data_IF_227855077367
#
_entry.id   IF_227855077367
#
_cell.length_a   1.000
_cell.length_b   1.000
_cell.length_c   1.000
_cell.angle_alpha   90.00
_cell.angle_beta   90.00
_cell.angle_gamma   90.00
#
_symmetry.space_group_name_H-M   'P 1'
#
loop_
_entity.id
_entity.type
_entity.pdbx_description
1 polymer ?
#
# COMPACT_ATOMS: atom_id res chain seq x y z
N UNK A 1 -47.85 12.03 -17.63
CA UNK A 1 -47.63 11.03 -17.41
C UNK A 1 -45.56 10.88 -16.58
N UNK A 2 -45.92 10.73 -15.70
CA UNK A 2 -45.22 10.62 -14.62
C UNK A 2 -44.29 9.63 -14.95
N UNK A 3 -42.47 9.96 -15.38
CA UNK A 3 -41.38 9.14 -15.20
C UNK A 3 -40.92 8.71 -14.16
N UNK A 4 -41.25 7.39 -13.72
CA UNK A 4 -41.06 6.68 -12.32
C UNK A 4 -38.74 7.09 -12.16
N UNK A 5 -38.87 7.63 -10.91
CA UNK A 5 -37.58 7.86 -10.24
C UNK A 5 -36.81 6.39 -10.93
N UNK A 6 -36.02 6.18 -11.68
CA UNK A 6 -34.75 4.76 -11.94
C UNK A 6 -33.77 5.31 -10.33
N UNK A 7 -34.46 4.47 -9.34
CA UNK A 7 -33.63 4.59 -8.35
C UNK A 7 -32.96 3.28 -8.54
N UNK A 8 -31.57 2.69 -8.75
CA UNK A 8 -31.15 1.67 -8.03
C UNK A 8 -29.75 1.58 -8.42
N UNK A 9 -28.96 2.73 -7.26
CA UNK A 9 -27.93 2.55 -7.38
C UNK A 9 -28.38 1.50 -6.24
N UNK A 10 -27.02 0.09 -6.17
CA UNK A 10 -26.97 -0.74 -5.57
C UNK A 10 -26.44 -0.39 -3.76
N UNK A 11 -27.14 -0.57 -3.11
CA UNK A 11 -26.82 -0.24 -1.68
C UNK A 11 -25.13 -0.71 -1.49
N UNK A 12 -23.94 -0.12 -1.56
CA UNK A 12 -22.79 -0.47 -0.82
C UNK A 12 -23.42 -1.43 0.12
N UNK A 13 -22.23 -2.70 0.44
CA UNK A 13 -22.03 -3.51 1.44
C UNK A 13 -21.84 -2.91 2.85
N UNK A 14 -21.98 -3.38 4.03
CA UNK A 14 -21.81 -2.48 5.32
C UNK A 14 -20.02 -2.57 5.33
N UNK A 15 -19.45 -3.00 5.08
CA UNK A 15 -18.08 -3.37 5.46
C UNK A 15 -16.91 -3.00 4.35
N UNK A 16 -17.67 -2.03 3.37
CA UNK A 16 -16.93 -0.86 2.50
C UNK A 16 -16.59 0.55 3.16
N UNK A 17 -17.48 0.38 4.52
CA UNK A 17 -17.25 1.58 5.51
C UNK A 17 -16.26 0.88 6.43
N UNK A 18 -16.34 -0.03 7.05
CA UNK A 18 -15.76 -0.86 7.70
C UNK A 18 -14.01 -0.20 7.50
N UNK A 19 -13.40 0.43 9.04
CA UNK A 19 -11.77 0.35 8.83
C UNK A 19 -11.04 -0.30 9.87
N UNK A 20 -10.17 -0.62 9.80
CA UNK A 20 -8.97 -1.20 11.47
C UNK A 20 -7.84 0.47 10.93
N UNK A 21 -7.70 1.28 12.39
CA UNK A 21 -7.02 1.55 13.05
C UNK A 21 -5.56 1.11 13.34
N UNK A 22 -4.59 1.84 12.90
CA UNK A 22 -3.67 1.15 14.12
C UNK A 22 -3.03 2.75 14.36
N UNK A 23 -2.76 2.32 15.62
CA UNK A 23 -2.45 3.33 16.57
C UNK A 23 -1.25 3.49 17.06
N UNK A 24 -0.72 4.46 17.39
CA UNK A 24 0.48 4.56 17.90
C UNK A 24 0.46 5.32 19.54
N UNK A 25 1.52 4.28 20.45
CA UNK A 25 1.15 3.93 22.00
C UNK A 25 1.92 5.05 22.67
N UNK A 26 2.48 5.49 21.99
CA UNK A 26 2.85 6.97 22.99
C UNK A 26 2.45 8.58 22.83
N UNK A 27 0.71 8.26 22.44
CA UNK A 27 0.06 9.42 22.23
C UNK A 27 -1.24 9.15 22.65
N UNK A 28 -2.06 10.42 23.06
CA UNK A 28 -2.82 10.37 23.61
C UNK A 28 -4.34 9.53 23.08
N UNK A 29 -5.50 9.30 23.63
CA UNK A 29 -6.48 8.33 22.54
C UNK A 29 -7.24 9.54 21.71
N UNK A 30 -7.27 9.36 20.50
CA UNK A 30 -7.86 10.41 19.41
C UNK A 30 -6.82 11.41 18.06
N UNK A 31 -6.09 11.06 19.07
CA UNK A 31 -4.71 11.84 18.77
C UNK A 31 -3.61 10.52 17.99
N UNK A 32 -3.79 9.62 18.42
CA UNK A 32 -2.60 7.98 18.65
C UNK A 32 -2.95 7.32 16.95
N UNK A 33 -4.53 7.77 16.21
CA UNK A 33 -4.33 6.66 15.20
C UNK A 33 -3.45 7.59 13.80
N UNK A 34 -2.49 6.89 13.04
CA UNK A 34 -1.60 6.95 12.64
C UNK A 34 -1.86 6.42 11.44
N UNK A 35 -2.58 5.27 11.03
CA UNK A 35 -2.84 4.90 9.44
C UNK A 35 -4.23 4.07 9.97
N UNK A 36 -5.39 4.24 8.58
CA UNK A 36 -6.52 3.62 8.97
C UNK A 36 -6.77 2.90 7.17
N UNK A 37 -6.82 1.23 7.29
CA UNK A 37 -6.91 0.80 5.82
C UNK A 37 -8.87 0.20 5.62
N UNK A 38 -9.24 0.37 4.98
CA UNK A 38 -10.57 -0.24 4.57
C UNK A 38 -10.81 -1.46 4.81
N UNK A 39 -11.76 -2.36 5.03
CA UNK A 39 -12.23 -3.84 5.53
C UNK A 39 -12.33 -4.47 4.34
N UNK A 40 -11.31 -4.38 3.10
CA UNK A 40 -11.64 -5.10 1.81
C UNK A 40 -11.14 -6.44 1.78
N UNK A 41 -10.39 -7.25 2.66
CA UNK A 41 -10.14 -8.43 2.29
C UNK A 41 -11.34 -9.37 2.66
N UNK A 42 -11.64 -10.58 1.98
CA UNK A 42 -12.80 -11.36 2.25
C UNK A 42 -11.98 -12.15 3.05
N UNK A 43 -12.59 -12.49 4.08
CA UNK A 43 -12.16 -14.03 4.81
C UNK A 43 -12.44 -15.27 4.56
N UNK A 44 -11.64 -16.06 3.70
CA UNK A 44 -12.06 -17.34 3.67
C UNK A 44 -12.05 -18.01 4.73
N UNK A 45 -12.42 -19.66 4.77
CA UNK A 45 -12.15 -20.41 5.78
C UNK A 45 -11.01 -21.11 5.74
N UNK A 46 -10.11 -20.67 4.80
CA UNK A 46 -8.55 -21.41 5.62
C UNK A 46 -7.79 -19.98 5.59
N UNK A 47 -8.20 -18.45 6.09
CA UNK A 47 -7.93 -17.91 5.94
C UNK A 47 -7.79 -17.66 7.79
N UNK A 48 -6.52 -17.79 8.15
CA UNK A 48 -5.96 -17.40 9.88
C UNK A 48 -6.72 -15.57 10.05
N UNK A 49 -7.10 -15.78 11.43
CA UNK A 49 -7.96 -14.57 11.97
C UNK A 49 -7.56 -14.34 13.10
N UNK A 50 -7.80 -13.44 13.96
CA UNK A 50 -7.60 -13.03 15.30
C UNK A 50 -8.95 -12.73 15.80
N UNK A 51 -9.88 -13.07 15.11
CA UNK A 51 -10.90 -13.32 15.77
C UNK A 51 -11.14 -14.43 16.59
N UNK A 52 -10.65 -15.78 16.70
CA UNK A 52 -10.67 -16.65 16.89
C UNK A 52 -9.52 -16.88 18.37
N UNK A 53 -8.90 -15.89 18.86
CA UNK A 53 -7.70 -16.05 19.67
C UNK A 53 -8.41 -15.65 20.88
N UNK A 54 -9.49 -15.32 21.20
CA UNK A 54 -10.09 -14.89 22.61
C UNK A 54 -11.06 -15.79 23.17
N UNK A 55 -11.44 -16.69 22.92
CA UNK A 55 -12.35 -17.99 23.39
C UNK A 55 -11.23 -18.59 24.39
N UNK A 56 -10.61 -18.02 25.73
CA UNK A 56 -10.21 -18.82 26.45
C UNK A 56 -9.93 -17.90 27.86
N UNK A 57 -10.69 -16.72 27.65
CA UNK A 57 -10.65 -16.58 29.65
C UNK A 57 -12.17 -16.30 30.25
N UNK A 58 -12.96 -17.39 30.33
CA UNK A 58 -13.76 -17.47 31.62
C UNK A 58 -14.99 -16.15 32.16
N UNK A 59 -15.20 -15.35 31.29
CA UNK A 59 -16.31 -14.24 31.10
C UNK A 59 -17.61 -15.11 30.69
N UNK A 60 -18.33 -15.42 31.75
CA UNK A 60 -20.08 -16.31 30.92
C UNK A 60 -21.02 -14.56 30.38
N UNK A 61 -20.91 -14.90 28.88
CA UNK A 61 -21.92 -13.77 28.62
C UNK A 61 -21.25 -13.26 27.73
N UNK A 62 -20.19 -13.46 26.75
CA UNK A 62 -19.33 -13.37 26.07
C UNK A 62 -20.47 -14.13 24.74
N UNK A 63 -21.21 -12.87 24.15
CA UNK A 63 -21.82 -13.32 22.62
C UNK A 63 -20.81 -13.43 22.08
N UNK A 64 -20.49 -14.67 20.56
CA UNK A 64 -19.67 -14.58 19.98
C UNK A 64 -19.46 -12.91 19.18
N UNK A 65 -18.41 -12.47 18.86
CA UNK A 65 -18.46 -11.52 17.70
C UNK A 65 -18.96 -11.89 16.80
N UNK A 66 -20.15 -11.01 16.14
CA UNK A 66 -20.50 -11.58 14.74
C UNK A 66 -19.32 -12.09 13.57
N UNK A 67 -18.71 -13.45 13.33
CA UNK A 67 -17.48 -13.32 12.48
C UNK A 67 -17.21 -12.35 11.32
N UNK A 68 -16.40 -11.55 11.43
CA UNK A 68 -16.03 -10.80 10.19
C UNK A 68 -15.87 -11.17 8.89
N UNK A 69 -16.33 -10.59 8.28
CA UNK A 69 -16.67 -11.61 6.39
C UNK A 69 -15.14 -10.42 6.13
N UNK A 70 -15.32 -9.63 6.61
CA UNK A 70 -13.67 -9.23 5.92
C UNK A 70 -12.84 -8.11 6.72
N UNK A 71 -11.47 -7.90 6.64
CA UNK A 71 -10.98 -7.17 7.48
C UNK A 71 -9.68 -6.74 6.53
N UNK A 72 -8.43 -6.86 7.19
CA UNK A 72 -7.29 -6.23 6.36
C UNK A 72 -6.21 -7.04 6.81
N UNK A 73 -5.68 -7.21 5.33
CA UNK A 73 -4.36 -8.44 5.34
C UNK A 73 -3.40 -7.96 6.19
N UNK A 74 -2.60 -8.71 7.01
CA UNK A 74 -2.21 -8.33 8.02
C UNK A 74 -0.55 -7.92 7.60
N UNK A 75 0.47 -8.94 6.82
CA UNK A 75 1.51 -8.27 6.36
C UNK A 75 1.22 -6.93 5.55
N UNK A 76 0.41 -6.57 5.01
CA UNK A 76 0.16 -5.15 3.84
C UNK A 76 0.50 -4.20 4.93
N UNK A 77 -0.77 -4.06 5.98
CA UNK A 77 -0.67 -3.58 7.08
C UNK A 77 0.84 -2.99 7.89
N UNK A 78 1.22 -4.41 8.31
CA UNK A 78 2.29 -4.19 9.00
C UNK A 78 3.41 -3.54 8.46
N UNK A 79 3.77 -3.70 7.01
CA UNK A 79 4.56 -3.07 6.38
C UNK A 79 4.31 -1.59 6.08
N UNK A 80 2.95 -1.30 6.29
CA UNK A 80 2.89 0.10 6.12
C UNK A 80 3.28 0.96 7.07
N UNK A 81 2.87 0.24 8.26
CA UNK A 81 2.82 0.84 9.46
C UNK A 81 4.80 1.11 9.81
N UNK A 82 5.59 -0.14 9.32
CA UNK A 82 6.62 -0.16 9.30
C UNK A 82 7.36 0.99 8.93
N UNK A 83 6.92 1.12 7.56
CA UNK A 83 7.31 2.61 6.74
C UNK A 83 6.66 3.76 7.17
N UNK A 84 6.25 3.61 7.60
CA UNK A 84 5.71 4.92 8.87
C UNK A 84 6.47 5.22 9.88
N UNK A 85 7.14 4.28 10.36
CA UNK A 85 8.14 3.94 11.73
C UNK A 85 9.73 4.12 10.68
N UNK A 86 9.79 4.10 9.59
CA UNK A 86 11.05 4.74 9.43
C UNK A 86 12.16 3.37 8.71
N UNK A 87 11.16 2.39 8.27
CA UNK A 87 11.50 1.10 7.60
C UNK A 87 12.10 0.51 8.92
N UNK A 88 11.42 0.33 10.37
CA UNK A 88 11.52 -0.49 11.07
C UNK A 88 10.94 -2.36 11.03
N UNK A 89 10.78 -2.67 10.01
CA UNK A 89 10.90 -3.68 9.33
C UNK A 89 11.25 -5.37 10.15
N UNK A 90 12.54 -4.92 10.72
CA UNK A 90 12.85 -6.25 11.52
C UNK A 90 12.23 -6.02 12.78
N UNK A 91 11.95 -4.82 13.90
CA UNK A 91 11.61 -4.99 14.85
C UNK A 91 9.99 -4.82 15.21
N UNK A 92 9.68 -3.48 14.22
CA UNK A 92 8.39 -3.43 14.14
C UNK A 92 7.02 -4.23 14.40
N UNK A 93 6.36 -4.59 15.52
CA UNK A 93 5.07 -5.36 15.52
C UNK A 93 4.27 -4.97 15.69
N UNK A 94 2.90 -5.43 15.36
CA UNK A 94 1.25 -5.04 16.19
C UNK A 94 1.10 -5.47 17.43
N UNK A 95 0.43 -5.12 18.11
CA UNK A 95 -0.61 -5.48 19.54
C UNK A 95 -1.64 -4.77 19.72
N UNK A 96 -2.42 -6.13 20.58
CA UNK A 96 -3.64 -5.38 20.89
C UNK A 96 -3.67 -4.56 22.04
N UNK A 97 -2.97 -4.48 22.73
CA UNK A 97 -3.04 -3.38 23.87
C UNK A 97 -2.13 -2.21 23.94
N UNK A 98 -1.89 -1.19 24.08
CA UNK A 98 -0.80 -0.20 24.16
C UNK A 98 0.10 -0.07 24.81
N UNK A 99 0.29 -1.29 25.17
CA UNK A 99 1.63 -1.97 26.35
C UNK A 99 2.77 -2.60 25.33
N UNK A 100 2.01 -3.14 24.57
CA UNK A 100 2.55 -4.15 23.99
C UNK A 100 2.71 -5.47 23.59
N UNK A 101 2.26 -5.83 25.34
CA UNK A 101 1.95 -7.21 25.80
C UNK A 101 1.45 -8.29 25.19
N UNK A 102 0.39 -7.94 24.45
CA UNK A 102 -0.34 -9.21 23.59
C UNK A 102 0.00 -8.92 22.03
N UNK A 103 1.17 -9.31 21.79
CA UNK A 103 1.60 -8.91 20.10
C UNK A 103 0.07 -10.02 19.19
N UNK A 104 -0.12 -9.16 18.15
CA UNK A 104 -0.98 -10.11 17.20
C UNK A 104 -0.05 -11.32 16.48
N UNK A 105 0.01 -12.37 16.66
CA UNK A 105 0.53 -13.86 16.30
C UNK A 105 -0.55 -14.13 15.13
N UNK A 106 -0.16 -13.49 13.80
CA UNK A 106 -0.81 -13.88 12.69
C UNK A 106 0.45 -14.02 11.76
N UNK A 107 -0.05 -15.31 10.69
CA UNK A 107 1.05 -15.75 9.77
C UNK A 107 1.39 -14.65 8.67
N UNK A 108 1.75 -14.60 7.44
CA UNK A 108 1.99 -13.95 6.73
C UNK A 108 0.95 -13.82 5.62
N UNK A 109 -0.18 -14.34 5.74
CA UNK A 109 -1.43 -14.37 5.01
C UNK A 109 -3.00 -14.14 5.73
N UNK A 110 -2.76 -13.80 7.18
CA UNK A 110 -3.47 -13.73 8.45
C UNK A 110 -4.29 -12.37 7.94
N UNK A 111 -5.78 -12.32 8.36
CA UNK A 111 -6.34 -11.09 8.35
C UNK A 111 -6.73 -10.72 9.36
N UNK A 112 -6.18 -9.16 9.42
CA UNK A 112 -6.74 -8.83 10.82
C UNK A 112 -8.53 -8.15 10.65
N UNK A 113 -9.20 -8.20 11.73
CA UNK A 113 -10.77 -8.04 11.63
C UNK A 113 -11.19 -7.42 12.98
N UNK A 114 -10.09 -6.67 14.28
CA UNK A 114 -10.18 -5.85 15.13
C UNK A 114 -10.21 -4.37 14.81
N UNK A 115 -11.21 -3.54 15.44
CA UNK A 115 -11.36 -2.13 14.67
C UNK A 115 -10.01 -1.40 15.00
N UNK A 116 -9.18 -1.53 15.82
CA UNK A 116 -7.52 -1.07 15.71
C UNK A 116 -6.75 -2.00 16.48
N UNK A 117 -5.55 -1.83 16.36
CA UNK A 117 -4.01 -2.21 16.79
C UNK A 117 -3.10 -1.30 17.45
N UNK A 118 -1.98 -1.61 17.82
CA UNK A 118 -0.76 -0.45 18.66
C UNK A 118 0.38 -1.12 17.51
N UNK A 119 1.14 -0.35 16.59
CA UNK A 119 2.21 -0.55 16.32
C UNK A 119 3.57 -0.08 17.51
N UNK A 120 4.19 -0.95 17.99
CA UNK A 120 5.40 -0.92 18.93
C UNK A 120 6.64 -0.75 17.57
N UNK A 121 7.32 -0.36 18.35
CA UNK A 121 8.80 -0.17 17.60
C UNK A 121 9.78 0.05 18.95
N UNK A 122 10.49 -1.22 18.91
CA UNK A 122 11.56 -1.05 20.01
C UNK A 122 12.53 -0.60 19.44
N UNK A 123 13.42 0.14 21.03
CA UNK A 123 14.25 1.49 20.40
C UNK A 123 15.55 0.54 20.63
N UNK A 124 15.56 -0.29 21.52
CA UNK A 124 16.80 -1.34 21.64
C UNK A 124 16.22 -2.59 21.38
N UNK A 125 16.97 -3.26 20.83
CA UNK A 125 16.93 -4.86 21.05
C UNK A 125 17.50 -5.30 22.33
N UNK A 126 18.87 -5.06 22.99
CA UNK A 126 19.58 -5.61 23.86
C UNK A 126 19.75 -4.80 25.34
N UNK A 127 18.78 -4.00 25.46
CA UNK A 127 18.76 -3.19 26.75
C UNK A 127 17.34 -4.48 27.38
N UNK A 128 18.48 -5.09 28.61
CA UNK A 128 17.70 -6.06 29.21
C UNK A 128 17.16 -4.94 30.72
N UNK A 129 17.11 -3.82 30.70
CA UNK A 129 16.24 -3.03 32.01
C UNK A 129 14.97 -3.31 31.74
N UNK A 130 14.62 -4.42 32.71
CA UNK A 130 12.69 -4.51 33.04
C UNK A 130 12.12 -3.34 33.46
N UNK A 131 12.64 -1.91 33.44
CA UNK A 131 12.39 -0.71 33.59
C UNK A 131 11.22 -0.09 32.49
N UNK A 132 11.37 -0.61 31.12
CA UNK A 132 10.77 -0.55 30.05
C UNK A 132 8.94 -0.43 30.32
N UNK A 133 8.63 0.52 30.99
CA UNK A 133 7.11 0.53 31.55
C UNK A 133 6.52 1.45 31.18
N UNK A 134 7.27 2.59 30.15
CA UNK A 134 6.56 3.65 29.59
C UNK A 134 6.91 3.45 28.22
N UNK A 135 5.33 3.44 27.49
CA UNK A 135 5.28 3.27 26.16
C UNK A 135 5.60 4.48 25.87
N UNK A 136 7.41 4.31 25.40
CA UNK A 136 7.72 5.62 25.02
C UNK A 136 7.62 5.97 23.66
N UNK A 137 7.32 6.96 23.07
CA UNK A 137 7.07 7.17 21.73
C UNK A 137 8.47 7.28 20.52
N UNK A 138 7.36 6.77 19.28
CA UNK A 138 9.20 6.22 18.69
C UNK A 138 8.27 8.04 17.46
N UNK A 139 9.47 8.32 16.64
CA UNK A 139 9.67 8.79 15.58
C UNK A 139 8.77 8.61 14.26
N UNK A 140 7.84 9.15 13.87
CA UNK A 140 7.46 9.01 12.28
C UNK A 140 7.93 9.52 11.62
N UNK A 141 8.11 9.02 10.02
CA UNK A 141 8.14 9.80 8.86
C UNK A 141 7.39 10.42 8.58
N UNK A 142 7.28 11.68 8.17
CA UNK A 142 5.79 12.62 8.16
C UNK A 142 5.50 12.70 6.70
N UNK A 143 6.14 12.45 5.79
CA UNK A 143 5.37 12.04 4.61
C UNK A 143 6.61 11.66 3.29
N UNK A 144 6.61 11.34 2.37
CA UNK A 144 7.43 10.81 1.65
C UNK A 144 8.84 11.11 1.02
N UNK A 145 8.87 12.85 0.95
CA UNK A 145 10.03 13.39 0.70
C UNK A 145 11.21 13.59 2.22
N UNK A 146 10.40 12.97 3.07
CA UNK A 146 11.36 12.62 4.57
C UNK A 146 12.03 11.27 4.44
N UNK A 147 11.03 10.16 3.53
CA UNK A 147 11.52 9.43 3.89
C UNK A 147 12.89 8.70 3.09
N UNK A 148 13.72 7.67 3.84
CA UNK A 148 14.56 7.24 3.30
C UNK A 148 14.11 5.85 2.51
N UNK A 149 14.74 5.41 1.11
CA UNK A 149 14.78 4.20 0.30
C UNK A 149 15.29 3.36 1.17
N UNK A 150 14.96 1.61 1.95
CA UNK A 150 15.62 0.88 2.71
C UNK A 150 16.75 0.41 1.85
N UNK A 151 18.02 0.02 2.26
CA UNK A 151 18.96 -0.62 1.48
C UNK A 151 18.65 -2.18 1.47
N UNK A 152 17.52 -2.68 1.95
CA UNK A 152 17.07 -4.29 1.67
C UNK A 152 15.47 -4.12 2.04
N UNK A 153 14.74 -4.49 0.94
CA UNK A 153 13.33 -4.77 1.07
C UNK A 153 13.12 -6.01 1.70
N UNK A 154 11.58 -5.92 2.74
CA UNK A 154 11.02 -6.70 2.95
C UNK A 154 10.72 -7.99 2.64
N UNK A 155 11.24 -9.29 2.92
CA UNK A 155 11.37 -10.80 2.30
C UNK A 155 10.57 -10.86 1.18
N UNK A 156 9.18 -10.62 1.19
CA UNK A 156 8.12 -10.82 0.22
C UNK A 156 8.07 -9.70 -1.06
N UNK A 157 8.85 -8.46 -0.79
CA UNK A 157 9.05 -7.50 -1.54
C UNK A 157 10.27 -7.55 -2.64
N UNK A 158 11.47 -8.10 -2.23
CA UNK A 158 12.65 -8.63 -3.11
C UNK A 158 12.44 -9.20 -4.04
N UNK A 159 11.36 -10.23 -4.88
CA UNK A 159 10.64 -9.98 -6.29
C UNK A 159 9.58 -9.99 -6.51
N UNK A 160 8.91 -9.19 -7.96
CA UNK A 160 8.15 -9.61 -8.18
C UNK A 160 7.39 -10.51 -8.76
N UNK A 161 6.35 -11.25 -8.05
CA UNK A 161 5.68 -12.49 -8.78
C UNK A 161 5.49 -12.76 -10.06
N UNK A 162 5.53 -13.72 -10.15
CA UNK A 162 5.79 -14.35 -11.67
C UNK A 162 3.87 -14.10 -12.22
N UNK A 163 3.87 -12.88 -13.21
CA UNK A 163 2.49 -13.13 -13.87
C UNK A 163 2.69 -13.81 -15.04
N UNK A 164 1.60 -13.85 -15.60
CA UNK A 164 1.21 -14.64 -16.61
C UNK A 164 1.31 -12.89 -17.58
N UNK A 165 1.93 -13.70 -18.46
CA UNK A 165 2.33 -12.18 -19.47
C UNK A 165 0.99 -12.43 -20.74
N UNK A 166 0.83 -11.37 -20.88
CA UNK A 166 -0.31 -10.72 -22.42
C UNK A 166 0.34 -11.01 -23.13
N UNK A 167 0.20 -11.75 -24.90
CA UNK A 167 0.27 -11.64 -26.08
C UNK A 167 0.61 -10.57 -26.37
N UNK A 168 -0.17 -9.69 -25.98
CA UNK A 168 -0.30 -7.95 -26.60
C UNK A 168 -0.14 -6.91 -25.53
N UNK A 169 0.67 -5.91 -25.44
CA UNK A 169 0.52 -5.06 -24.02
C UNK A 169 -1.01 -4.75 -24.09
N UNK A 170 -1.35 -4.96 -22.86
CA UNK A 170 -2.21 -4.71 -22.05
C UNK A 170 -2.51 -3.69 -21.04
N UNK A 171 -3.68 -3.30 -20.42
CA UNK A 171 -3.32 -3.05 -18.96
C UNK A 171 -3.24 -4.33 -17.83
N UNK A 172 -2.09 -3.91 -17.44
CA UNK A 172 -1.85 -4.79 -15.87
C UNK A 172 -2.99 -5.45 -15.34
N UNK A 173 -3.97 -4.87 -14.41
CA UNK A 173 -5.14 -5.27 -14.02
C UNK A 173 -5.98 -5.81 -14.89
N UNK A 174 -6.69 -5.41 -16.15
CA UNK A 174 -7.90 -5.74 -16.36
C UNK A 174 -7.96 -6.08 -18.21
N UNK A 175 -6.21 -6.54 -18.25
CA UNK A 175 -5.71 -7.00 -19.54
C UNK A 175 -6.18 -6.53 -20.70
N UNK A 176 -6.98 -5.40 -20.60
CA UNK A 176 -7.61 -4.68 -21.71
C UNK A 176 -6.28 -3.90 -22.88
N UNK A 177 -6.63 -4.38 -23.80
CA UNK A 177 -5.85 -3.24 -24.93
C UNK A 177 -5.90 -1.96 -25.17
N UNK A 178 -6.55 -0.96 -24.41
CA UNK A 178 -6.80 0.32 -23.93
C UNK A 178 -6.25 0.55 -22.56
N UNK A 179 -4.79 1.14 -22.93
CA UNK A 179 -4.08 1.12 -21.89
C UNK A 179 -3.24 2.76 -21.95
N UNK A 180 -3.10 3.24 -20.85
CA UNK A 180 -1.92 4.51 -20.90
C UNK A 180 -0.79 3.96 -20.21
N UNK A 181 0.86 4.23 -20.42
CA UNK A 181 1.65 4.58 -19.81
C UNK A 181 1.66 5.14 -18.30
N UNK A 182 1.76 4.55 -17.44
CA UNK A 182 1.90 4.89 -15.75
C UNK A 182 3.12 4.76 -14.99
N UNK A 183 3.88 5.94 -14.63
CA UNK A 183 5.38 5.73 -13.74
C UNK A 183 4.58 5.17 -12.58
N UNK A 184 5.54 4.12 -12.25
CA UNK A 184 4.56 3.39 -11.07
C UNK A 184 5.49 4.74 -9.68
N UNK A 185 6.60 5.34 -10.00
CA UNK A 185 7.37 6.17 -9.39
C UNK A 185 7.25 7.80 -10.17
N UNK A 186 6.26 8.78 -9.71
CA UNK A 186 5.91 9.67 -10.33
C UNK A 186 7.15 10.93 -10.77
N UNK A 187 7.20 11.46 -11.55
CA UNK A 187 8.13 11.99 -12.05
C UNK A 187 8.10 13.52 -10.83
N UNK A 188 7.32 13.63 -10.69
CA UNK A 188 6.67 14.63 -9.51
C UNK A 188 7.68 14.01 -8.34
N UNK A 189 7.86 13.23 -7.80
CA UNK A 189 9.48 12.79 -6.76
C UNK A 189 10.62 12.89 -7.49
N UNK A 190 10.88 13.30 -8.32
CA UNK A 190 12.44 13.72 -8.89
C UNK A 190 13.49 13.78 -7.84
N UNK A 191 13.22 14.83 -6.48
CA UNK A 191 14.01 15.17 -5.99
C UNK A 191 14.27 13.68 -4.83
N UNK A 192 13.04 13.08 -3.93
CA UNK A 192 13.20 12.14 -3.16
C UNK A 192 14.24 11.08 -4.34
N UNK A 193 13.57 10.89 -5.78
CA UNK A 193 14.26 9.53 -6.47
C UNK A 193 16.08 9.83 -6.57
N UNK A 194 16.17 10.84 -6.73
CA UNK A 194 17.85 11.39 -6.68
C UNK A 194 18.19 11.42 -5.56
N UNK A 195 17.74 11.96 -4.53
CA UNK A 195 18.40 11.66 -3.10
C UNK A 195 18.47 10.00 -2.52
N UNK A 196 17.74 9.10 -2.90
CA UNK A 196 17.70 7.75 -2.42
C UNK A 196 18.35 7.32 -3.56
N UNK A 197 19.46 7.41 -4.50
CA UNK A 197 20.25 7.15 -5.58
C UNK A 197 19.40 5.90 -6.69
N UNK A 198 17.69 5.91 -6.72
CA UNK A 198 16.50 4.86 -7.25
C UNK A 198 16.90 4.67 -8.41
N UNK A 199 18.18 5.39 -9.34
CA UNK A 199 18.66 5.10 -10.98
C UNK A 199 19.68 4.28 -10.57
N UNK A 200 19.72 3.41 -9.66
CA UNK A 200 20.62 2.20 -9.74
C UNK A 200 19.65 0.73 -9.76
N UNK A 201 18.49 1.24 -9.68
CA UNK A 201 17.52 0.43 -10.32
C UNK A 201 16.70 0.39 -11.79
N UNK A 202 16.89 1.03 -12.17
CA UNK A 202 16.63 1.49 -13.48
C UNK A 202 17.41 1.15 -14.23
N UNK A 203 17.05 0.17 -15.48
CA UNK A 203 17.93 -0.46 -16.48
C UNK A 203 18.58 0.80 -17.37
N UNK A 204 19.85 1.38 -18.18
CA UNK A 204 19.79 1.49 -19.10
C UNK A 204 19.06 3.12 -19.27
N UNK A 205 19.93 3.90 -19.48
CA UNK A 205 20.15 4.93 -20.02
C UNK A 205 19.54 6.44 -19.48
N UNK A 206 20.17 7.27 -18.91
CA UNK A 206 20.28 9.32 -19.12
C UNK A 206 18.82 9.90 -18.68
N UNK A 207 17.79 8.96 -18.12
CA UNK A 207 16.71 9.36 -17.51
C UNK A 207 15.88 8.14 -17.09
N UNK A 208 16.44 8.22 -15.75
CA UNK A 208 15.57 6.96 -14.73
C UNK A 208 13.82 6.91 -14.73
N UNK A 209 13.62 8.11 -15.05
CA UNK A 209 12.60 7.96 -14.75
C UNK A 209 11.32 7.13 -15.89
N UNK A 210 12.06 7.22 -17.36
CA UNK A 210 11.64 6.84 -18.57
C UNK A 210 12.19 5.27 -18.65
N UNK A 211 12.88 4.75 -17.75
CA UNK A 211 13.27 3.28 -17.64
C UNK A 211 12.03 1.83 -17.94
N UNK A 212 12.27 0.93 -18.39
CA UNK A 212 10.72 0.28 -18.91
C UNK A 212 10.68 -0.48 -17.05
N UNK A 213 11.40 -0.21 -16.23
CA UNK A 213 11.51 -0.94 -14.54
C UNK A 213 10.64 0.36 -14.16
N UNK A 214 10.50 1.33 -14.53
CA UNK A 214 9.47 2.20 -13.76
C UNK A 214 7.98 2.39 -14.31
N UNK A 215 7.65 1.81 -15.13
CA UNK A 215 6.47 2.16 -16.40
C UNK A 215 5.60 1.10 -15.54
N UNK A 216 4.41 0.65 -15.74
CA UNK A 216 3.20 0.05 -16.29
C UNK A 216 2.32 0.12 -16.93
N UNK A 217 1.37 -0.24 -17.19
CA UNK A 217 0.39 -0.10 -18.40
C UNK A 217 -0.93 0.00 -17.73
N UNK A 218 -1.83 0.78 -17.81
CA UNK A 218 -3.24 0.88 -16.92
C UNK A 218 -4.01 1.65 -17.61
N UNK A 219 -4.92 0.83 -17.81
CA UNK A 219 -6.74 1.64 -18.15
C UNK A 219 -7.06 2.93 -17.63
N UNK A 220 -7.15 4.14 -18.89
CA UNK A 220 -6.98 5.57 -18.15
C UNK A 220 -7.60 6.14 -16.82
N UNK A 221 -8.68 5.61 -16.67
CA UNK A 221 -9.55 5.64 -15.01
C UNK A 221 -8.33 4.77 -13.65
N UNK A 222 -8.15 3.95 -14.15
CA UNK A 222 -7.40 3.45 -13.10
C UNK A 222 -5.63 4.22 -12.87
N UNK A 223 -5.40 4.68 -13.83
CA UNK A 223 -3.83 5.08 -14.01
C UNK A 223 -4.67 7.19 -13.62
N UNK A 224 -5.39 7.13 -13.42
CA UNK A 224 -6.13 8.35 -12.45
C UNK A 224 -5.94 8.16 -11.15
N UNK A 225 -6.71 6.66 -10.82
CA UNK A 225 -6.94 6.53 -9.32
C UNK A 225 -5.83 5.65 -8.87
N UNK A 226 -4.61 5.10 -9.28
CA UNK A 226 -3.53 4.52 -9.00
C UNK A 226 -2.71 6.61 -8.66
N UNK A 227 -2.45 7.23 -9.74
CA UNK A 227 -1.75 8.67 -9.31
C UNK A 227 -2.65 9.44 -8.40
N UNK A 228 -3.61 9.41 -7.74
CA UNK A 228 -4.51 10.11 -6.83
C UNK A 228 -4.33 8.73 -5.74
N UNK A 229 -3.25 8.15 -5.55
CA UNK A 229 -2.57 7.03 -4.57
C UNK A 229 -3.74 6.86 -4.10
N UNK A 230 -4.65 6.11 -4.18
CA UNK A 230 -6.33 5.29 -3.90
C UNK A 230 -6.37 3.78 -3.60
N UNK A 231 -5.07 3.09 -4.21
CA UNK A 231 -3.86 2.35 -4.02
C UNK A 231 -3.18 1.89 -4.84
N UNK A 232 -2.20 0.94 -4.25
CA UNK A 232 -1.13 0.10 -4.56
C UNK A 232 -0.60 -0.55 -4.92
N UNK A 233 -0.26 -1.48 -5.41
CA UNK A 233 0.03 -2.81 -6.08
C UNK A 233 1.16 -3.73 -4.74
N UNK A 234 0.91 -4.60 -4.00
CA UNK A 234 1.49 -5.14 -3.04
C UNK A 234 1.37 -6.71 -3.03
N UNK A 235 2.49 -7.51 -2.76
CA UNK A 235 2.49 -8.72 -2.98
C UNK A 235 2.00 -9.27 -1.76
N UNK A 236 1.56 -10.36 -1.83
CA UNK A 236 0.72 -11.64 -1.11
C UNK A 236 0.75 -12.84 -1.09
N UNK A 237 1.08 -13.28 -0.01
CA UNK A 237 1.31 -15.50 -0.62
C UNK A 237 -0.29 -15.54 -0.25
N UNK A 238 0.11 -16.44 -1.12
CA UNK A 238 -1.00 -18.10 -1.07
C UNK A 238 -0.45 -18.92 -0.34
N UNK A 239 -1.97 -20.15 -0.59
CA UNK A 239 -1.50 -21.39 0.25
C UNK A 239 -0.95 -22.11 0.12
N UNK A 240 -0.51 -22.32 -0.79
CA UNK A 240 0.70 -23.00 -1.38
C UNK A 240 2.00 -22.33 -1.72
N UNK A 241 2.15 -21.37 -0.88
CA UNK A 241 3.37 -20.82 -0.37
C UNK A 241 4.19 -19.65 -1.17
N UNK A 242 3.25 -19.61 -2.79
CA UNK A 242 3.34 -18.50 -3.68
C UNK A 242 3.22 -17.09 -3.04
N UNK A 243 3.37 -16.48 -4.06
CA UNK A 243 3.49 -14.87 -4.23
C UNK A 243 2.90 -14.66 -4.93
N UNK A 244 1.74 -13.65 -5.06
CA UNK A 244 1.31 -12.70 -6.05
C UNK A 244 1.20 -11.34 -5.86
N UNK A 245 1.35 -10.19 -7.12
CA UNK A 245 0.83 -9.32 -7.00
C UNK A 245 -0.33 -9.12 -6.94
N UNK A 246 -0.87 -8.13 -6.09
CA UNK A 246 -2.40 -7.45 -6.15
C UNK A 246 -2.37 -5.98 -5.90
N UNK A 247 -4.18 -5.91 -6.65
CA UNK A 247 -4.08 -4.40 -6.43
C UNK A 247 -4.90 -4.42 -5.02
N UNK A 248 -4.50 -3.30 -4.01
CA UNK A 248 -4.44 -3.21 -2.89
C UNK A 248 -4.82 -1.87 -2.35
N UNK A 249 -6.48 -1.23 -2.76
CA UNK A 249 -7.04 -0.25 -1.86
C UNK A 249 -6.94 0.34 -0.72
N UNK A 250 -6.43 2.04 -0.56
CA UNK A 250 -6.12 2.38 0.87
C UNK A 250 -7.44 3.50 0.81
N UNK A 251 -8.45 3.40 0.41
CA UNK A 251 -9.77 4.00 0.46
C UNK A 251 -10.85 3.67 -0.45
N UNK A 252 -12.01 3.81 0.23
CA UNK A 252 -13.29 3.56 0.10
C UNK A 252 -14.03 4.86 0.32
N UNK A 253 -13.60 5.89 -0.10
CA UNK A 253 -13.96 7.18 0.31
C UNK A 253 -14.32 7.97 -1.47
N UNK A 254 -15.26 8.73 -1.45
CA UNK A 254 -16.15 9.27 -2.63
C UNK A 254 -16.49 8.65 -3.30
N UNK A 255 -16.55 8.15 -4.60
CA UNK A 255 -17.09 7.51 -6.11
C UNK A 255 -16.14 6.14 -6.20
N UNK A 256 -15.14 5.91 -5.36
CA UNK A 256 -13.77 5.05 -5.60
C UNK A 256 -14.40 3.51 -5.29
N UNK A 257 -15.56 3.39 -4.48
CA UNK A 257 -15.86 2.20 -3.70
C UNK A 257 -16.49 1.20 -4.81
N UNK A 258 -17.26 1.28 -5.57
CA UNK A 258 -17.72 0.60 -6.28
C UNK A 258 -16.19 -0.14 -6.83
N UNK A 259 -15.21 0.76 -7.76
CA UNK A 259 -13.95 0.45 -8.15
C UNK A 259 -13.41 -0.31 -7.40
N UNK A 260 -13.30 -0.08 -5.86
CA UNK A 260 -12.15 -1.05 -4.53
C UNK A 260 -12.85 -2.15 -4.84
N UNK A 261 -14.22 -2.38 -4.39
CA UNK A 261 -14.39 -3.46 -4.75
C UNK A 261 -14.60 -4.60 -5.61
N UNK A 262 -14.45 -4.07 -7.06
CA UNK A 262 -14.70 -4.61 -8.62
C UNK A 262 -12.99 -4.90 -8.18
N UNK A 263 -11.61 -4.14 -7.75
CA UNK A 263 -10.49 -4.20 -8.30
C UNK A 263 -9.52 -4.41 -6.95
N UNK A 264 -9.98 -4.56 -6.00
CA UNK A 264 -8.75 -5.05 -4.69
C UNK A 264 -8.87 -6.80 -4.78
N UNK A 265 -7.62 -6.75 -4.50
CA UNK A 265 -6.79 -8.37 -4.17
C UNK A 265 -7.30 -9.12 -5.98
N UNK A 266 -7.19 -7.87 -6.62
CA UNK A 266 -7.09 -8.63 -8.02
C UNK A 266 -5.84 -8.81 -8.26
N UNK A 267 -5.29 -10.17 -8.69
CA UNK A 267 -4.06 -10.09 -9.32
C UNK A 267 -3.23 -9.52 -10.71
N UNK A 268 -2.29 -9.00 -10.85
CA UNK A 268 -2.12 -8.60 -11.90
C UNK A 268 -1.13 -8.98 -12.79
N UNK A 269 -0.77 -8.67 -14.20
CA UNK A 269 -0.33 -9.12 -15.17
C UNK A 269 0.71 -8.49 -15.80
N UNK A 270 1.61 -9.46 -16.33
CA UNK A 270 2.64 -8.79 -17.44
C UNK A 270 3.73 -7.84 -16.56
N UNK A 271 3.78 -7.88 -15.44
CA UNK A 271 4.63 -7.18 -14.58
C UNK A 271 6.16 -7.06 -14.58
N UNK A 272 6.71 -7.84 -14.97
CA UNK A 272 8.01 -8.75 -14.90
C UNK A 272 9.12 -7.71 -15.25
N UNK A 273 8.54 -6.44 -15.96
CA UNK A 273 9.50 -5.84 -16.73
C UNK A 273 9.66 -4.67 -15.46
N UNK A 274 9.28 -4.39 -14.48
CA UNK A 274 8.81 -3.10 -13.81
C UNK A 274 9.71 -4.16 -12.38
N UNK A 275 10.46 -3.16 -12.06
CA UNK A 275 11.42 -3.43 -10.84
C UNK A 275 11.19 -3.14 -9.62
N UNK A 276 11.32 -4.37 -8.18
CA UNK A 276 10.51 -4.29 -7.42
C UNK A 276 10.55 -3.51 -6.50
N UNK A 277 11.77 -2.80 -6.34
CA UNK A 277 12.16 -1.62 -5.51
C UNK A 277 11.05 -0.16 -5.91
N UNK A 278 10.91 -0.19 -7.12
CA UNK A 278 9.93 0.78 -7.75
C UNK A 278 8.31 0.75 -7.18
N UNK A 279 8.04 -1.07 -7.21
CA UNK A 279 6.82 -1.24 -6.51
C UNK A 279 6.58 -0.58 -4.95
N UNK A 280 8.05 -1.30 -4.09
CA UNK A 280 8.02 -0.72 -3.19
C UNK A 280 7.47 0.83 -2.83
N UNK A 281 8.76 1.52 -3.52
CA UNK A 281 8.29 2.79 -3.67
C UNK A 281 7.50 3.44 -3.63
N UNK A 282 6.84 2.84 -4.40
CA UNK A 282 5.14 3.30 -4.63
C UNK A 282 4.00 3.19 -3.54
N UNK A 283 4.29 1.85 -3.16
CA UNK A 283 3.37 1.80 -1.98
C UNK A 283 3.96 2.39 -0.60
N UNK A 284 5.14 2.55 -0.74
CA UNK A 284 5.54 4.04 0.91
C UNK A 284 4.66 4.96 0.32
N UNK A 285 4.86 5.70 -1.03
CA UNK A 285 3.97 6.98 -1.42
C UNK A 285 2.48 7.09 -1.30
N UNK A 286 2.26 5.84 -1.94
CA UNK A 286 0.63 5.69 -1.05
C UNK A 286 0.31 5.60 0.17
N UNK A 287 1.06 5.23 1.20
CA UNK A 287 1.35 4.94 2.57
C UNK A 287 0.99 6.22 3.20
N UNK A 288 2.44 7.18 2.44
CA UNK A 288 2.29 8.61 3.18
C UNK A 288 1.00 9.75 2.72
N UNK A 289 0.68 8.97 1.63
CA UNK A 289 -0.72 9.91 1.73
C UNK A 289 -2.09 10.37 2.46
N UNK A 290 -1.62 9.07 3.31
CA UNK A 290 -2.66 8.93 4.65
C UNK A 290 -2.32 9.20 5.73
N UNK A 291 -1.46 9.46 6.05
CA UNK A 291 -0.21 9.80 7.29
C UNK A 291 -0.42 11.02 7.99
N UNK A 292 -0.80 11.88 6.89
CA UNK A 292 -0.96 13.96 6.83
C UNK A 292 -1.76 14.08 8.16
N UNK A 293 -2.43 13.65 8.69
CA UNK A 293 -3.62 13.81 9.70
C UNK A 293 -3.08 13.41 10.86
N UNK A 294 -2.67 12.38 10.87
CA UNK A 294 -1.51 11.67 12.48
C UNK A 294 -0.67 13.09 12.76
N UNK A 295 0.35 13.18 11.67
CA UNK A 295 1.27 14.48 11.57
C UNK A 295 0.65 15.87 12.03
N UNK A 296 -0.08 16.18 11.43
CA UNK A 296 -1.20 17.39 12.47
C UNK A 296 -1.59 17.99 12.87
N UNK A 297 -1.99 16.17 14.04
CA UNK A 297 -2.91 16.76 14.88
C UNK A 297 -1.82 16.37 16.08
N UNK A 298 -2.64 17.12 17.23
CA UNK A 298 -2.15 16.84 18.90
C UNK A 298 -1.36 18.22 19.13
N UNK A 299 -0.81 18.31 20.07
CA UNK A 299 0.43 19.34 20.71
C UNK A 299 1.64 18.78 20.15
N UNK A 300 2.06 18.13 20.44
CA UNK A 300 3.39 17.65 19.94
C UNK A 300 4.10 16.12 19.25
N UNK A 301 4.95 16.21 18.62
CA UNK A 301 4.93 14.50 17.52
C UNK A 301 6.56 14.35 17.79
N UNK A 302 6.91 13.46 18.07
CA UNK A 302 8.40 13.25 17.58
C UNK A 302 8.44 12.95 15.68
N UNK A 303 8.98 13.45 15.09
CA UNK A 303 9.34 13.68 13.83
C UNK A 303 10.65 13.00 13.35
N UNK A 304 10.73 12.26 12.43
CA UNK A 304 11.91 11.74 12.17
C UNK A 304 11.96 12.63 10.40
N UNK A 305 13.15 13.33 10.36
CA UNK A 305 13.51 14.32 9.49
C UNK A 305 14.22 14.21 8.74
N UNK A 306 14.76 14.13 7.68
CA UNK A 306 15.81 14.10 6.61
C UNK A 306 16.54 15.31 6.82
N UNK A 307 18.14 15.37 6.65
CA UNK A 307 18.79 16.19 6.65
C UNK A 307 20.53 16.19 6.31
N UNK A 308 20.89 16.78 5.23
CA UNK A 308 22.54 16.64 5.35
C UNK A 308 22.95 16.38 6.17
N UNK A 309 24.00 15.35 6.41
CA UNK A 309 25.03 14.94 7.49
C UNK A 309 26.28 13.99 7.29
N UNK A 310 27.18 13.76 7.76
CA UNK A 310 27.95 13.68 7.96
C UNK A 310 28.06 12.30 8.37
N UNK A 311 28.35 10.74 7.66
CA UNK A 311 28.91 9.34 8.05
C UNK A 311 29.88 8.93 9.19
N UNK A 312 29.84 8.02 9.80
CA UNK A 312 31.40 8.27 10.79
C UNK A 312 32.52 8.16 9.73
N UNK A 313 32.60 7.47 8.02
CA UNK A 313 33.58 7.60 7.52
C UNK A 313 33.62 8.96 7.35
N UNK A 314 33.11 9.83 7.66
CA UNK A 314 33.45 11.66 7.02
C UNK A 314 32.65 11.61 6.03
N UNK A 315 32.49 10.88 5.09
CA UNK A 315 31.46 11.40 3.77
C UNK A 315 30.02 12.07 3.84
N UNK A 316 29.97 13.00 2.98
CA UNK A 316 28.04 13.78 3.35
C UNK A 316 27.13 12.68 2.71
N UNK A 317 26.53 12.16 3.85
CA UNK A 317 25.18 11.27 3.41
C UNK A 317 23.99 12.11 3.98
N UNK A 318 23.04 11.37 3.34
CA UNK A 318 21.76 12.12 3.92
C UNK A 318 21.53 11.14 5.66
N UNK A 319 20.79 11.40 6.42
CA UNK A 319 20.91 11.61 8.28
C UNK A 319 19.28 11.63 8.63
N UNK A 320 18.97 10.81 8.94
CA UNK A 320 17.33 10.99 9.88
C UNK A 320 17.83 11.12 10.95
N UNK A 321 17.43 12.95 11.37
CA UNK A 321 17.40 12.97 12.51
C UNK A 321 16.15 12.72 13.39
N UNK A 322 15.60 12.67 14.50
CA UNK A 322 14.58 12.59 15.11
C UNK A 322 14.35 14.03 15.86
N UNK A 323 13.46 14.58 15.72
CA UNK A 323 13.04 16.32 16.05
C UNK A 323 11.31 16.49 16.34
N UNK A 324 11.50 16.32 17.99
CA UNK A 324 10.11 17.45 18.86
C UNK A 324 9.78 18.24 17.88
N UNK A 325 8.93 18.14 17.18
CA UNK A 325 8.45 19.59 16.64
C UNK A 325 6.67 19.81 17.35
N UNK A 326 6.60 20.81 17.82
CA UNK A 326 5.36 21.17 18.02
C UNK A 326 4.06 21.68 17.06
N UNK A 327 2.74 21.95 17.26
CA UNK A 327 1.72 21.77 16.40
C UNK A 327 2.17 23.00 15.16
N UNK A 328 2.70 23.89 15.53
CA UNK A 328 2.92 25.30 14.54
C UNK A 328 3.77 25.12 13.49
N UNK A 329 4.89 24.36 14.32
CA UNK A 329 6.33 23.68 13.69
C UNK A 329 5.63 22.87 12.39
N UNK A 330 4.92 21.73 12.77
CA UNK A 330 4.17 20.70 11.96
C UNK A 330 3.66 21.13 10.56
N UNK A 331 2.72 22.33 10.86
CA UNK A 331 1.73 22.62 10.38
C UNK A 331 2.36 23.50 9.47
N UNK A 332 3.36 24.53 9.76
CA UNK A 332 4.25 25.01 8.93
C UNK A 332 5.11 24.52 7.74
N UNK A 333 5.70 23.59 8.56
CA UNK A 333 6.50 22.35 7.41
C UNK A 333 5.67 21.64 6.59
N UNK A 334 4.64 21.06 7.27
CA UNK A 334 4.09 19.77 6.49
C UNK A 334 2.62 20.05 6.10
N UNK A 335 1.93 21.21 6.60
CA UNK A 335 0.26 22.20 6.38
C UNK A 335 0.09 21.71 5.03
N UNK A 336 1.10 22.56 4.01
CA UNK A 336 0.79 23.16 2.51
C UNK A 336 0.73 21.64 1.77
N UNK A 337 0.09 21.65 0.77
CA UNK A 337 -0.10 20.18 -0.54
C UNK A 337 -0.87 19.37 0.05
N UNK A 338 -2.14 19.47 -0.72
CA UNK A 338 -3.06 18.21 -0.32
C UNK A 338 -2.66 17.45 -1.42
N UNK A 339 -3.43 15.98 -1.47
CA UNK A 339 -3.21 14.97 -2.82
C UNK A 339 -3.18 15.59 -3.73
N UNK A 340 -3.82 16.54 -3.91
CA UNK A 340 -4.12 17.37 -5.71
C UNK A 340 -2.37 17.98 -6.13
N UNK A 341 -1.53 18.09 -5.05
CA UNK A 341 -0.86 19.41 -5.34
C UNK A 341 0.59 18.96 -6.07
N UNK A 342 0.53 17.54 -6.72
CA UNK A 342 1.70 17.05 -7.47
C UNK A 342 1.58 16.57 -8.40
N UNK A 343 0.23 16.91 -8.99
CA UNK A 343 -0.10 16.57 -10.27
C UNK A 343 0.42 17.88 -11.18
N UNK A 344 1.13 17.23 -12.18
CA UNK A 344 1.69 18.48 -13.26
C UNK A 344 0.37 19.46 -13.87
N UNK A 345 0.57 20.68 -13.21
CA UNK A 345 -0.52 21.89 -13.98
C UNK A 345 -0.59 21.54 -15.24
N UNK A 346 -1.44 21.02 -15.78
CA UNK A 346 -2.09 21.91 -17.62
C UNK A 346 -1.42 22.78 -18.20
N UNK A 347 -0.13 22.79 -18.17
CA UNK A 347 0.36 23.31 -19.27
C UNK A 347 -0.40 24.55 -20.27
N UNK A 348 -0.54 25.63 -20.10
CA UNK A 348 -1.42 26.53 -20.06
C UNK A 348 -1.09 26.81 -22.13
N UNK A 349 -2.23 25.73 -22.88
CA UNK A 349 -2.10 25.99 -24.31
C UNK A 349 -1.97 27.28 -25.05
N UNK A 350 -1.36 27.72 -25.65
CA UNK A 350 -1.21 28.67 -26.81
C UNK A 350 -2.40 28.35 -27.36
N UNK A 351 -2.42 29.51 -27.97
CA UNK A 351 -4.80 29.69 -28.95
C UNK A 351 -3.82 29.64 -30.31
N UNK A 352 -4.45 28.43 -30.88
CA UNK A 352 -4.63 28.28 -32.27
C UNK A 352 -6.00 27.41 -32.60
N UNK A 353 -6.41 27.83 -33.93
CA UNK A 353 -7.61 27.93 -34.26
C UNK A 353 -8.80 26.75 -34.52
N UNK A 354 -10.15 26.77 -34.10
CA UNK A 354 -10.69 25.66 -34.44
C UNK A 354 -10.85 24.24 -35.61
N UNK A 355 -11.31 23.51 -34.69
CA UNK A 355 -12.59 22.70 -35.84
C UNK A 355 -13.25 21.63 -34.47
N UNK A 356 -14.50 22.03 -34.65
CA UNK A 356 -15.86 20.78 -34.03
C UNK A 356 -15.32 19.37 -34.71
N UNK A 357 -16.08 18.43 -33.72
CA UNK A 357 -16.86 17.42 -34.36
C UNK A 357 -17.16 16.76 -32.96
N UNK A 358 -18.75 17.21 -32.37
CA UNK A 358 -19.18 16.50 -31.04
C UNK A 358 -19.58 14.84 -31.78
N UNK A 359 -19.44 13.81 -30.69
CA UNK A 359 -20.58 12.80 -30.56
C UNK A 359 -19.71 12.31 -29.86
N UNK A 360 -20.43 12.52 -28.40
CA UNK A 360 -20.61 11.41 -27.01
C UNK A 360 -21.35 10.31 -27.21
N UNK A 361 -20.58 8.87 -27.66
CA UNK A 361 -21.47 7.60 -27.48
C UNK A 361 -21.32 7.38 -25.87
N UNK A 362 -22.85 7.48 -25.17
CA UNK A 362 -22.93 6.77 -24.04
C UNK A 362 -23.05 5.17 -24.04
N UNK A 363 -22.12 4.13 -24.70
CA UNK A 363 -22.41 3.32 -24.58
C UNK A 363 -22.94 2.57 -23.33
N UNK A 364 -23.96 1.63 -22.90
CA UNK A 364 -24.36 0.80 -21.60
C UNK A 364 -23.40 -0.01 -21.75
N UNK A 365 -22.90 -0.42 -20.72
CA UNK A 365 -22.57 -1.84 -20.49
C UNK A 365 -22.93 -3.07 -19.66
N UNK A 366 -23.13 -4.08 -20.33
CA UNK A 366 -23.52 -5.30 -19.76
C UNK A 366 -22.77 -6.32 -19.58
N UNK A 367 -22.51 -7.01 -18.39
CA UNK A 367 -21.71 -7.43 -17.77
C UNK A 367 -21.53 -8.81 -18.31
N UNK A 368 -20.61 -9.42 -19.00
CA UNK A 368 -20.68 -10.87 -19.58
C UNK A 368 -19.13 -11.61 -19.25
N UNK A 369 -19.16 -12.59 -18.34
CA UNK A 369 -18.93 -13.70 -18.16
C UNK A 369 -16.76 -14.17 -18.70
N UNK A 370 -16.41 -13.22 -18.66
CA UNK A 370 -14.82 -13.17 -18.78
C UNK A 370 -13.70 -13.57 -17.60
N UNK A 371 -14.40 -14.10 -15.78
CA UNK A 371 -13.56 -14.53 -14.94
C UNK A 371 -13.10 -15.07 -15.30
N UNK A 372 -13.47 -16.74 -15.79
CA UNK A 372 -12.70 -18.05 -16.20
C UNK A 372 -11.66 -18.05 -16.61
N UNK A 373 -11.58 -17.39 -17.55
CA UNK A 373 -10.02 -17.75 -18.15
C UNK A 373 -8.82 -17.17 -17.98
N UNK A 374 -9.12 -16.47 -16.71
CA UNK A 374 -7.70 -15.85 -16.19
C UNK A 374 -6.99 -16.61 -14.98
N UNK A 375 -8.47 -16.98 -14.08
CA UNK A 375 -7.83 -17.94 -13.22
C UNK A 375 -7.11 -18.95 -13.71
N UNK A 376 -7.45 -19.90 -15.24
CA UNK A 376 -6.89 -20.66 -15.37
C UNK A 376 -5.61 -20.25 -16.24
N UNK A 377 -4.88 -18.76 -16.62
CA UNK A 377 -3.94 -18.58 -16.77
C UNK A 377 -3.01 -18.76 -16.20
N UNK A 378 -3.26 -18.36 -14.88
CA UNK A 378 -2.99 -18.14 -13.47
C UNK A 378 -2.18 -20.26 -12.81
N UNK A 379 -3.39 -20.81 -13.44
CA UNK A 379 -3.09 -22.38 -12.99
C UNK A 379 -2.04 -22.37 -14.30
N UNK A 380 -1.70 -22.07 -14.92
CA UNK A 380 -0.93 -22.32 -16.31
C UNK A 380 0.59 -21.88 -16.14
N UNK A 381 0.59 -20.71 -15.95
CA UNK A 381 1.44 -19.98 -15.27
C UNK A 381 2.74 -20.53 -14.08
N UNK A 382 1.47 -21.20 -13.18
CA UNK A 382 2.41 -22.03 -12.09
C UNK A 382 2.65 -23.49 -12.47
N UNK A 383 2.29 -24.09 -13.54
CA UNK A 383 2.76 -25.07 -13.81
C UNK A 383 3.57 -25.43 -14.91
N UNK A 384 4.20 -24.09 -15.43
CA UNK A 384 5.38 -24.17 -16.33
C UNK A 384 6.65 -23.85 -15.39
N UNK A 385 6.59 -23.23 -14.19
CA UNK A 385 7.98 -23.22 -12.78
C UNK A 385 8.22 -24.61 -12.33
N UNK A 386 7.17 -25.15 -12.15
CA UNK A 386 6.87 -26.48 -11.27
C UNK A 386 8.25 -27.11 -12.36
N UNK A 387 8.14 -27.24 -14.07
CA UNK A 387 8.51 -28.16 -14.49
C UNK A 387 10.23 -27.42 -15.05
N UNK A 388 10.19 -26.26 -14.58
CA UNK A 388 11.62 -25.43 -14.64
C UNK A 388 12.39 -25.76 -13.63
N UNK A 389 11.76 -25.86 -12.37
CA UNK A 389 12.60 -26.63 -11.31
C UNK A 389 13.16 -28.03 -11.46
N UNK A 390 13.05 -28.72 -12.31
CA UNK A 390 13.12 -29.70 -11.95
C UNK A 390 14.90 -30.08 -12.94
N UNK A 391 15.43 -30.90 -12.19
CA UNK A 391 17.03 -30.72 -12.52
C UNK A 391 16.68 -31.56 -13.78
N UNK A 392 17.16 -31.65 -15.29
CA UNK A 392 17.33 -32.68 -16.08
C UNK A 392 18.09 -33.95 -15.54
N UNK A 393 18.08 -34.39 -14.92
CA UNK A 393 18.44 -35.81 -14.68
C UNK A 393 18.68 -36.71 -15.85
N UNK A 394 19.95 -35.78 -17.25
CA UNK A 394 20.48 -36.79 -17.92
C UNK A 394 20.93 -37.94 -17.73
N UNK A 395 20.69 -39.39 -17.97
CA UNK A 395 20.99 -40.08 -17.78
C UNK A 395 22.44 -40.40 -18.97
N UNK A 396 23.64 -40.67 -18.29
CA UNK A 396 24.79 -41.33 -19.12
C UNK A 396 24.96 -43.00 -17.95
#
# INVERSE_FOLDING_TARGET
>A
MRLQDMKFAQALPPHVRSYISIRHPGYISGEDAMLALPCLDEISGLDETDAYVQADQGVPGSRPALAATHGVHFTTMLVACQIIAGNSFKAGYLSYDVQGSHRVALTGRGILTHGHYFLHVPQNADATDADATETTSYAVTPNFQEWRFPDRLPPIWQTVADTPRDPTTSCIITGRTRFEKAHVVPQAQEEWFTNNTMWEHAEGVDSASHSAANVCCLRPDLHKIFDDRTFALVPKLEADGRCHTVVHFFSTQNSIADVALRHHNRKVHSLDAVAPQFLFARFALTVFAYVKNFVLRGAQRQIAVVQRGIEPSGRPSWVTKVIDMDRAERHKRYGGGGSRASSPSKRSRPPSDYQRDASESVDSYAPAWEEDVRTAAWAAAAQRRMMSLVPQLTWI
#
